data_IF_405911328873
#
_entry.id   IF_405911328873
#
_cell.length_a   1.000
_cell.length_b   1.000
_cell.length_c   1.000
_cell.angle_alpha   90.00
_cell.angle_beta   90.00
_cell.angle_gamma   90.00
#
_symmetry.space_group_name_H-M   'P 1'
#
loop_
_entity.id
_entity.type
_entity.pdbx_description
1 polymer ?
#
# COMPACT_ATOMS: atom_id res chain seq x y z
N UNK A 1 -36.96 -22.77 -4.49
CA UNK A 1 -35.82 -22.73 -4.92
C UNK A 1 -35.11 -21.13 -5.05
N UNK A 2 -35.33 -20.82 -3.20
CA UNK A 2 -34.84 -19.41 -2.74
C UNK A 2 -33.70 -19.36 -1.87
N UNK A 3 -33.05 -20.12 -1.58
CA UNK A 3 -32.17 -20.23 -0.61
C UNK A 3 -30.64 -20.74 -0.70
N UNK A 4 -30.79 -20.73 -2.34
CA UNK A 4 -29.37 -21.04 -2.99
C UNK A 4 -28.43 -20.28 -3.86
N UNK A 5 -29.01 -18.73 -3.10
CA UNK A 5 -28.21 -17.54 -4.17
C UNK A 5 -27.47 -17.32 -2.61
N UNK A 6 -27.66 -17.78 -1.25
CA UNK A 6 -27.63 -16.86 0.25
C UNK A 6 -25.89 -18.06 0.39
N UNK A 7 -25.69 -19.10 -0.43
CA UNK A 7 -24.13 -19.52 -0.25
C UNK A 7 -23.47 -19.20 -1.04
N UNK A 8 -23.34 -18.59 -2.12
CA UNK A 8 -22.19 -17.60 -2.83
C UNK A 8 -21.66 -16.53 -2.42
N UNK A 9 -22.38 -15.90 -1.42
CA UNK A 9 -21.52 -15.10 -0.68
C UNK A 9 -20.56 -15.22 0.76
N UNK A 10 -20.55 -16.10 0.96
CA UNK A 10 -19.34 -16.92 2.02
C UNK A 10 -18.68 -17.60 1.54
N UNK A 11 -17.73 -16.87 0.77
CA UNK A 11 -16.50 -17.32 0.09
C UNK A 11 -15.81 -16.22 0.83
N UNK A 12 -14.41 -16.52 1.87
CA UNK A 12 -14.14 -15.46 2.56
C UNK A 12 -13.00 -15.09 1.35
N UNK A 13 -13.10 -13.94 0.23
CA UNK A 13 -11.93 -13.42 -0.51
C UNK A 13 -10.57 -13.32 0.61
N UNK A 14 -9.65 -13.79 0.60
CA UNK A 14 -8.67 -13.87 1.36
C UNK A 14 -7.88 -12.77 0.19
N UNK A 15 -8.06 -11.44 0.01
CA UNK A 15 -7.58 -10.21 -0.43
C UNK A 15 -5.98 -9.94 -0.06
N UNK A 16 -5.07 -10.55 -0.78
CA UNK A 16 -4.02 -10.03 -0.26
C UNK A 16 -3.91 -9.02 -0.73
N UNK A 17 -3.11 -7.64 -0.21
CA UNK A 17 -3.15 -5.94 -0.75
C UNK A 17 -2.27 -6.23 -1.48
N UNK A 18 -1.99 -4.95 -2.05
CA UNK A 18 -1.10 -4.90 -3.24
C UNK A 18 0.05 -3.55 -2.31
N UNK A 19 1.56 -3.66 -2.81
CA UNK A 19 2.16 -2.43 -2.59
C UNK A 19 2.78 -2.00 -3.84
N UNK A 20 3.81 -0.65 -3.63
CA UNK A 20 4.32 -0.14 -4.78
C UNK A 20 6.06 -1.38 -4.54
N UNK A 21 6.68 -1.98 -4.81
CA UNK A 21 7.71 -2.79 -4.62
C UNK A 21 8.83 -1.74 -5.73
N UNK A 22 10.01 -1.51 -5.70
CA UNK A 22 11.02 -1.34 -5.98
C UNK A 22 12.31 -0.14 -5.37
N UNK A 23 12.91 0.44 -6.32
CA UNK A 23 13.81 1.05 -5.65
C UNK A 23 14.36 2.55 -6.66
N UNK A 24 14.33 3.81 -6.16
CA UNK A 24 14.71 4.63 -6.64
C UNK A 24 15.87 5.60 -6.20
N UNK A 25 16.39 6.19 -7.05
CA UNK A 25 17.48 7.57 -6.68
C UNK A 25 17.98 8.72 -6.94
N UNK A 26 17.28 9.61 -6.35
CA UNK A 26 18.31 10.89 -6.42
C UNK A 26 16.78 11.94 -5.89
N UNK A 27 16.99 13.28 -6.04
CA UNK A 27 16.28 13.92 -5.58
C UNK A 27 14.43 14.17 -5.36
N UNK A 28 14.51 13.44 -7.30
CA UNK A 28 13.05 13.39 -7.69
C UNK A 28 12.21 11.92 -7.40
N UNK A 29 12.95 10.81 -6.47
CA UNK A 29 12.46 9.56 -6.37
C UNK A 29 12.28 9.09 -8.18
N UNK A 30 13.16 9.11 -8.63
CA UNK A 30 13.33 8.58 -10.04
C UNK A 30 13.47 6.81 -9.82
N UNK A 31 12.53 6.27 -10.02
CA UNK A 31 13.14 4.81 -9.55
C UNK A 31 11.85 4.06 -10.30
N UNK A 32 12.35 2.53 -10.74
CA UNK A 32 11.11 2.02 -11.29
C UNK A 32 10.51 0.69 -9.56
N UNK A 33 8.85 1.25 -9.97
CA UNK A 33 8.29 0.94 -8.67
C UNK A 33 7.27 -0.42 -9.86
N UNK A 34 7.12 -1.02 -9.06
CA UNK A 34 5.84 -2.50 -9.57
C UNK A 34 4.79 -2.32 -8.56
N UNK A 35 3.71 -2.25 -8.87
CA UNK A 35 2.18 -2.84 -8.49
C UNK A 35 2.46 -4.39 -8.04
N UNK A 36 2.56 -4.83 -7.29
CA UNK A 36 2.57 -6.64 -6.71
C UNK A 36 1.61 -7.03 -5.90
N UNK A 37 0.88 -7.50 -5.45
CA UNK A 37 0.04 -8.20 -4.35
C UNK A 37 0.99 -9.06 -3.54
N UNK A 38 1.30 -8.98 -2.23
CA UNK A 38 1.92 -9.29 -1.01
C UNK A 38 1.67 -10.79 -1.03
N UNK A 39 1.92 -11.65 -0.09
CA UNK A 39 1.86 -12.96 0.11
C UNK A 39 1.15 -12.61 1.87
N UNK A 40 0.38 -13.73 1.89
CA UNK A 40 -0.43 -14.01 2.87
C UNK A 40 0.01 -13.59 4.35
N UNK A 41 1.23 -13.29 4.52
CA UNK A 41 1.98 -12.99 5.81
C UNK A 41 2.19 -11.37 5.59
N UNK A 42 2.18 -11.14 4.70
CA UNK A 42 2.46 -9.62 4.29
C UNK A 42 1.09 -8.49 4.33
N UNK A 43 0.73 -8.42 5.67
CA UNK A 43 -0.13 -7.19 5.76
C UNK A 43 0.02 -5.68 5.98
N UNK A 44 1.59 -5.63 5.30
CA UNK A 44 1.70 -4.33 5.53
C UNK A 44 2.65 -3.66 4.19
N UNK A 45 2.44 -2.45 3.22
CA UNK A 45 3.07 -1.76 2.68
C UNK A 45 4.16 -1.38 3.48
N UNK A 46 5.96 -1.20 2.77
CA UNK A 46 6.62 -0.75 3.80
C UNK A 46 7.70 0.36 2.62
N UNK A 47 7.90 1.61 3.24
CA UNK A 47 8.80 1.99 2.84
C UNK A 47 10.03 3.15 3.30
N UNK A 48 11.12 2.93 2.79
CA UNK A 48 11.98 3.37 3.38
C UNK A 48 12.73 4.62 2.73
N UNK A 49 13.03 5.88 3.02
CA UNK A 49 13.81 7.17 2.72
C UNK A 49 14.67 7.33 3.07
N UNK A 50 15.90 7.53 2.68
CA UNK A 50 17.40 7.80 3.19
C UNK A 50 17.87 8.61 2.38
N UNK A 51 18.65 9.63 3.37
CA UNK A 51 19.25 10.59 2.83
C UNK A 51 20.78 10.58 2.99
N UNK A 52 21.43 10.12 3.07
CA UNK A 52 23.01 9.88 3.08
C UNK A 52 23.99 10.28 2.74
N UNK A 53 25.02 10.97 2.77
CA UNK A 53 26.62 11.48 2.16
C UNK A 53 25.86 12.08 0.90
N UNK A 54 24.80 13.28 0.68
CA UNK A 54 24.47 13.42 -0.51
C UNK A 54 23.52 12.81 -1.06
N UNK A 55 23.46 11.53 -1.46
CA UNK A 55 22.38 10.54 -1.77
C UNK A 55 21.34 10.37 -1.07
N UNK A 56 20.04 10.52 -1.89
CA UNK A 56 18.23 10.45 -2.03
C UNK A 56 18.35 9.00 -2.35
N UNK A 57 17.96 8.36 -1.86
CA UNK A 57 17.20 6.75 -2.28
C UNK A 57 15.97 6.31 -1.69
N UNK A 58 15.26 5.79 -2.42
CA UNK A 58 13.58 5.22 -1.68
C UNK A 58 13.66 3.95 -2.29
N UNK A 59 12.94 3.05 -1.06
CA UNK A 59 13.27 1.50 -1.26
C UNK A 59 11.73 0.98 -0.66
N UNK A 60 10.95 0.53 -1.54
CA UNK A 60 9.79 -0.06 -1.32
C UNK A 60 9.56 -1.09 -1.46
N UNK A 61 8.67 -2.30 -0.62
CA UNK A 61 8.71 -3.38 -0.23
C UNK A 61 7.01 -3.97 -0.03
N UNK A 62 6.83 -5.25 0.07
CA UNK A 62 5.71 -5.79 1.15
C UNK A 62 6.23 -5.63 2.37
N UNK A 63 5.69 -5.28 3.35
CA UNK A 63 5.82 -5.39 5.11
C UNK A 63 6.01 -6.91 5.49
N UNK A 64 6.60 -7.47 6.33
CA UNK A 64 6.59 -8.82 6.79
C UNK A 64 6.12 -7.81 8.43
N UNK A 65 5.89 -8.63 9.41
CA UNK A 65 5.60 -8.43 11.21
C UNK A 65 7.15 -8.08 11.62
N UNK A 66 8.24 -8.36 11.04
CA UNK A 66 9.77 -8.09 11.54
C UNK A 66 10.28 -6.66 10.77
N UNK A 67 9.86 -5.71 9.69
CA UNK A 67 10.02 -5.21 9.12
C UNK A 67 8.93 -4.15 9.80
N UNK A 68 8.18 -4.18 9.75
CA UNK A 68 7.00 -3.37 9.83
C UNK A 68 5.83 -3.70 11.52
N UNK A 69 6.94 -3.10 12.43
CA UNK A 69 6.05 -4.27 13.93
C UNK A 69 5.38 -3.05 14.65
N UNK A 70 5.26 -2.08 13.73
CA UNK A 70 4.12 -0.73 14.25
C UNK A 70 4.14 0.38 12.49
N UNK A 71 2.78 0.41 12.67
CA UNK A 71 2.17 1.70 11.25
C UNK A 71 2.66 2.96 12.08
N UNK A 72 2.90 3.54 10.76
CA UNK A 72 3.46 4.95 10.44
C UNK A 72 4.96 5.37 10.53
N UNK A 73 5.17 6.17 10.79
CA UNK A 73 6.61 6.48 9.75
C UNK A 73 7.12 6.75 11.22
N UNK A 74 8.71 6.15 11.44
CA UNK A 74 9.71 6.77 12.32
C UNK A 74 11.00 7.15 11.72
N UNK A 75 11.95 8.05 12.36
CA UNK A 75 12.75 8.53 11.82
C UNK A 75 13.61 7.66 12.24
N UNK A 76 14.95 6.97 11.22
CA UNK A 76 16.27 5.92 11.20
C UNK A 76 17.27 6.91 10.72
N UNK A 77 18.40 6.08 10.96
CA UNK A 77 19.90 6.75 10.84
C UNK A 77 19.84 6.88 9.11
N UNK A 78 20.18 8.66 9.03
CA UNK A 78 19.92 9.27 7.61
C UNK A 78 18.34 9.20 7.11
N UNK A 79 17.53 8.89 7.62
CA UNK A 79 16.12 8.98 6.85
C UNK A 79 14.86 8.70 7.67
N UNK A 80 14.07 8.24 7.04
CA UNK A 80 12.35 7.52 7.66
C UNK A 80 12.09 6.41 6.70
N UNK A 81 11.92 5.88 7.51
CA UNK A 81 10.96 4.42 7.69
C UNK A 81 9.46 4.66 7.87
N UNK A 82 8.78 3.86 7.11
CA UNK A 82 7.33 3.77 7.02
C UNK A 82 6.48 2.49 6.50
N UNK A 83 5.40 2.86 7.75
CA UNK A 83 4.74 1.09 7.62
C UNK A 83 3.35 1.54 7.81
N UNK A 84 2.38 1.26 6.55
CA UNK A 84 0.89 1.55 6.19
C UNK A 84 0.19 -0.02 6.04
N UNK A 85 -0.87 0.14 6.29
CA UNK A 85 -1.89 -1.05 6.34
C UNK A 85 -3.06 -0.96 5.42
N UNK A 86 -3.32 -1.91 4.15
CA UNK A 86 -4.04 -1.36 2.95
C UNK A 86 -3.48 -1.21 1.78
N UNK A 87 -4.28 -1.49 0.57
CA UNK A 87 -3.83 -1.16 -0.93
C UNK A 87 -2.72 0.27 -1.01
N UNK A 88 -1.77 -0.07 -1.92
CA UNK A 88 -0.72 0.66 -2.60
C UNK A 88 -0.92 1.99 -1.56
N UNK A 89 -0.67 1.77 -0.10
CA UNK A 89 -0.38 2.93 0.76
C UNK A 89 1.04 3.52 0.67
N UNK A 90 1.88 3.01 0.41
CA UNK A 90 2.98 3.58 -0.06
C UNK A 90 3.08 3.90 -1.40
N UNK A 91 2.50 5.44 -1.35
CA UNK A 91 2.89 6.21 -2.77
C UNK A 91 4.00 6.24 -3.39
N UNK A 92 4.24 6.49 -4.60
CA UNK A 92 5.41 6.81 -5.35
C UNK A 92 4.99 8.48 -5.18
N UNK A 93 6.37 8.81 -5.01
CA UNK A 93 6.45 10.27 -4.43
C UNK A 93 5.64 11.19 -5.66
N UNK A 94 5.26 12.32 -4.31
CA UNK A 94 4.63 13.43 -5.58
C UNK A 94 3.10 13.37 -5.89
N UNK A 95 1.96 12.54 -5.12
CA UNK A 95 0.69 12.74 -5.47
C UNK A 95 -0.25 12.52 -3.83
N UNK A 96 -0.28 14.05 -3.15
CA UNK A 96 -0.59 14.24 -1.99
C UNK A 96 -2.13 13.86 -1.73
N UNK A 97 -2.32 12.98 -0.74
CA UNK A 97 -3.84 12.57 -0.89
C UNK A 97 -5.01 13.59 -1.05
N UNK A 98 -5.49 13.38 -2.20
CA UNK A 98 -6.99 13.07 -2.58
C UNK A 98 -7.40 11.98 -3.38
N UNK A 99 -8.64 12.34 -3.38
CA UNK A 99 -9.70 11.22 -4.50
C UNK A 99 -9.62 9.52 -4.08
N UNK A 100 -10.33 9.09 -2.86
CA UNK A 100 -10.63 7.90 -2.79
C UNK A 100 -12.36 8.34 -1.98
N UNK A 101 -13.13 9.04 -2.88
CA UNK A 101 -14.50 9.41 -2.07
C UNK A 101 -15.53 9.62 -3.06
N UNK A 102 -15.14 8.90 -4.49
CA UNK A 102 -15.63 8.24 -5.76
C UNK A 102 -16.51 6.75 -5.57
N UNK A 103 -16.88 5.88 -5.00
CA UNK A 103 -17.25 4.46 -5.54
C UNK A 103 -18.57 4.07 -4.82
N UNK A 104 -18.64 5.21 -3.62
CA UNK A 104 -20.12 4.64 -2.87
C UNK A 104 -21.38 5.48 -3.52
N UNK A 105 -21.46 6.08 -4.55
CA UNK A 105 -22.54 7.06 -4.82
C UNK A 105 -23.28 6.36 -6.09
N UNK A 106 -22.77 5.07 -6.53
CA UNK A 106 -23.52 4.69 -8.49
C UNK A 106 -24.75 3.44 -7.33
N UNK A 107 -24.74 2.86 -6.27
CA UNK A 107 -25.64 1.85 -5.88
C UNK A 107 -26.83 2.33 -5.43
N UNK A 108 -27.02 3.65 -5.25
CA UNK A 108 -27.94 4.52 -4.45
C UNK A 108 -28.73 5.08 -5.69
N UNK A 109 -28.71 5.37 -6.59
CA UNK A 109 -29.38 5.95 -8.15
C UNK A 109 -30.02 4.93 -8.94
N UNK A 110 -29.95 3.35 -8.69
CA UNK A 110 -29.67 2.35 -9.39
C UNK A 110 -31.78 1.91 -8.47
N UNK A 111 -31.87 2.74 -7.48
CA UNK A 111 -33.48 2.27 -6.22
C UNK A 111 -34.23 3.63 -6.72
N UNK A 112 -34.72 4.47 -7.35
CA UNK A 112 -35.67 5.26 -7.74
C UNK A 112 -35.95 5.08 -9.16
#
# INVERSE_FOLDING_TARGET
MRFAFLLLVSIPVSISIKCYIGEGAGDNNQGFYLTLPCGDDNAYCYKLDLYMAGLHTVTKSCGYSDLCPSKGCHSTTGGTECCCKGDLCNPAASNSSLVSAMTAAAAVWLRL
#
